data_IF_940590549577
#
_entry.id   IF_940590549577
#
_cell.length_a   1.000
_cell.length_b   1.000
_cell.length_c   1.000
_cell.angle_alpha   90.00
_cell.angle_beta   90.00
_cell.angle_gamma   90.00
#
_symmetry.space_group_name_H-M   'P 1'
#
loop_
_entity.id
_entity.type
_entity.pdbx_description
1 polymer ?
#
# COMPACT_ATOMS: atom_id res chain seq x y z
N UNK A 1 9.81 -5.36 10.32
CA UNK A 1 11.15 -5.02 10.16
C UNK A 1 11.97 -5.34 10.56
N UNK A 2 12.08 -6.78 10.61
CA UNK A 2 13.51 -7.59 11.58
C UNK A 2 14.23 -8.04 11.02
N UNK A 3 14.27 -7.67 9.23
CA UNK A 3 14.83 -8.10 8.79
C UNK A 3 16.51 -8.07 8.75
N UNK A 4 17.60 -9.19 8.77
CA UNK A 4 18.63 -8.76 8.84
C UNK A 4 19.26 -8.15 7.06
N UNK A 5 20.33 -7.85 7.36
CA UNK A 5 21.07 -6.98 5.87
C UNK A 5 21.24 -7.87 4.77
N UNK A 6 21.48 -8.88 5.10
CA UNK A 6 21.81 -10.13 3.82
C UNK A 6 20.49 -10.61 3.75
N UNK A 7 19.07 -10.55 4.51
CA UNK A 7 18.14 -11.04 4.11
C UNK A 7 17.35 -10.34 2.86
N UNK A 8 17.64 -8.79 3.23
CA UNK A 8 17.40 -7.22 2.72
C UNK A 8 17.70 -7.87 0.92
N UNK A 9 19.65 -7.82 0.92
CA UNK A 9 20.20 -8.50 -0.37
C UNK A 9 19.62 -9.06 -0.81
N UNK A 10 19.40 -9.87 -0.09
CA UNK A 10 18.91 -11.72 -0.88
C UNK A 10 17.66 -11.12 -1.79
N UNK A 11 16.71 -10.97 -1.08
CA UNK A 11 15.44 -10.27 -1.50
C UNK A 11 15.80 -9.44 -3.09
N UNK A 12 16.66 -8.42 -2.90
CA UNK A 12 16.49 -7.32 -3.52
C UNK A 12 16.84 -8.28 -4.89
N UNK A 13 18.32 -8.82 -4.68
CA UNK A 13 19.05 -9.37 -5.73
C UNK A 13 17.47 -10.87 -6.76
N UNK A 14 16.91 -11.83 -5.85
CA UNK A 14 15.91 -12.59 -6.70
C UNK A 14 14.86 -11.83 -6.92
N UNK A 15 14.33 -10.65 -6.57
CA UNK A 15 12.80 -9.67 -6.73
C UNK A 15 13.05 -9.25 -7.77
N UNK A 16 14.14 -8.48 -8.22
CA UNK A 16 14.98 -8.17 -9.52
C UNK A 16 15.62 -9.14 -10.17
N UNK A 17 16.23 -10.11 -10.20
CA UNK A 17 16.90 -11.18 -10.69
C UNK A 17 18.32 -10.37 -11.11
N UNK A 18 19.11 -10.41 -10.50
CA UNK A 18 20.05 -9.10 -10.55
C UNK A 18 20.97 -10.64 -10.63
N UNK A 19 22.41 -9.77 -11.35
CA UNK A 19 23.51 -10.83 -11.33
C UNK A 19 23.91 -11.09 -10.26
N UNK A 20 23.77 -10.32 -9.42
CA UNK A 20 25.71 -10.41 -8.16
C UNK A 20 24.34 -10.07 -7.12
N UNK A 21 24.69 -10.06 -5.45
CA UNK A 21 24.25 -9.48 -4.49
C UNK A 21 24.89 -7.71 -5.01
N UNK A 22 23.84 -7.05 -4.37
CA UNK A 22 24.40 -5.38 -4.31
C UNK A 22 24.53 -5.40 -2.96
N UNK A 23 25.84 -4.09 -3.16
CA UNK A 23 26.11 -3.89 -1.84
C UNK A 23 24.72 -3.18 -0.58
N UNK A 24 25.15 -3.13 0.63
CA UNK A 24 24.09 -2.84 1.25
C UNK A 24 23.43 -1.26 1.16
N UNK A 25 24.01 -0.66 0.91
CA UNK A 25 23.50 1.00 0.37
C UNK A 25 22.65 0.80 -1.15
N UNK A 26 22.73 0.12 -2.01
CA UNK A 26 22.31 -0.16 -2.91
C UNK A 26 21.13 -1.10 -2.93
N UNK A 27 21.27 -2.11 -2.06
CA UNK A 27 20.10 -2.97 -1.48
C UNK A 27 19.13 -1.86 -0.67
N UNK A 28 19.14 -0.82 0.23
CA UNK A 28 18.59 -0.20 0.81
C UNK A 28 17.65 0.79 -0.03
N UNK A 29 18.59 0.99 -1.23
CA UNK A 29 17.72 1.96 -2.19
C UNK A 29 16.32 1.33 -2.72
N UNK A 30 17.41 0.09 -3.61
CA UNK A 30 16.68 -0.60 -4.15
C UNK A 30 15.33 -1.31 -3.09
N UNK A 31 15.42 -1.65 -2.29
CA UNK A 31 14.37 -2.35 -1.29
C UNK A 31 13.27 -1.24 -0.93
N UNK A 32 13.95 -0.14 -0.55
CA UNK A 32 12.87 1.30 -0.75
C UNK A 32 11.97 1.52 -1.64
N UNK A 33 12.45 1.60 -3.30
CA UNK A 33 11.69 1.50 -4.22
C UNK A 33 10.55 0.11 -4.71
N UNK A 34 10.86 -0.98 -4.07
CA UNK A 34 9.90 -2.09 -4.32
C UNK A 34 8.82 -1.97 -2.83
N UNK A 35 9.46 -1.39 -1.90
CA UNK A 35 8.71 -1.11 -1.14
C UNK A 35 7.83 -0.06 -1.21
N UNK A 36 7.81 1.09 -1.88
CA UNK A 36 7.04 1.87 -2.65
C UNK A 36 6.06 1.53 -3.71
N UNK A 37 6.49 1.27 -4.61
CA UNK A 37 5.50 0.51 -5.49
C UNK A 37 4.71 -0.29 -5.27
N UNK A 38 5.08 -1.41 -4.27
CA UNK A 38 4.06 -2.63 -3.56
C UNK A 38 2.89 -1.83 -3.07
N UNK A 39 3.28 -0.66 -1.76
CA UNK A 39 2.19 0.57 -1.57
C UNK A 39 1.31 0.71 -2.12
N UNK A 40 1.85 1.18 -3.45
CA UNK A 40 1.03 2.01 -4.64
C UNK A 40 -0.26 1.29 -4.47
N UNK A 41 0.34 -0.08 -5.13
CA UNK A 41 -1.21 -1.27 -5.34
C UNK A 41 -2.01 -1.08 -4.12
N UNK A 42 -1.41 -1.52 -3.05
CA UNK A 42 -2.40 -1.68 -1.52
C UNK A 42 -3.52 0.15 -1.43
N UNK A 43 -2.54 1.20 -1.52
CA UNK A 43 -3.18 2.83 -1.70
C UNK A 43 -4.25 2.73 -2.60
N UNK A 44 -3.80 2.40 -3.82
CA UNK A 44 -5.08 2.71 -5.03
C UNK A 44 -6.27 1.39 -4.48
N UNK A 45 -6.41 0.67 -4.01
CA UNK A 45 -7.40 -0.41 -3.39
C UNK A 45 -7.32 0.60 -2.38
N UNK A 46 -7.14 0.83 -1.10
CA UNK A 46 -7.84 1.71 0.01
C UNK A 46 -8.79 2.74 -0.80
N UNK A 47 -8.37 3.78 -1.81
CA UNK A 47 -8.54 4.88 -2.22
C UNK A 47 -9.74 4.28 -3.11
N UNK A 48 -9.97 3.42 -3.47
CA UNK A 48 -11.24 3.14 -4.51
C UNK A 48 -11.96 2.38 -3.13
N UNK A 49 -12.04 1.91 -2.27
CA UNK A 49 -12.86 1.49 -1.28
C UNK A 49 -13.36 3.16 -0.61
N UNK A 50 -12.68 3.89 -0.07
CA UNK A 50 -12.71 5.17 0.40
C UNK A 50 -13.69 5.98 -0.37
N UNK A 51 -13.43 6.12 -2.04
CA UNK A 51 -14.39 6.43 -2.53
C UNK A 51 -16.04 6.03 -3.17
N UNK A 52 -16.17 4.52 -3.12
CA UNK A 52 -17.03 3.84 -3.14
C UNK A 52 -18.03 4.25 -1.37
N UNK A 53 -17.00 4.50 -0.65
CA UNK A 53 -17.79 4.62 0.57
C UNK A 53 -18.57 6.02 0.95
N UNK A 54 -17.63 7.11 0.29
CA UNK A 54 -18.36 8.66 -0.17
C UNK A 54 -19.56 8.64 -1.03
N UNK A 55 -19.71 7.99 -2.06
CA UNK A 55 -20.74 7.80 -3.16
C UNK A 55 -21.60 7.23 -2.72
N UNK A 56 -21.45 6.02 -1.19
CA UNK A 56 -22.72 5.73 -0.41
C UNK A 56 -23.23 6.82 0.21
N UNK A 57 -22.42 7.81 1.05
CA UNK A 57 -22.92 8.76 1.66
C UNK A 57 -23.54 9.64 0.69
N UNK A 58 -23.21 9.47 -0.34
CA UNK A 58 -23.93 11.01 -0.87
C UNK A 58 -25.05 10.18 -1.58
N UNK A 59 -25.17 8.90 -1.98
CA UNK A 59 -26.52 7.99 -2.37
C UNK A 59 -27.31 8.31 -1.03
N UNK A 60 -27.10 8.27 0.11
CA UNK A 60 -28.24 7.86 1.40
C UNK A 60 -28.33 9.44 1.60
N UNK A 61 -27.90 10.22 1.28
CA UNK A 61 -27.98 12.03 1.60
C UNK A 61 -29.43 12.29 0.40
N UNK A 62 -28.73 11.89 -0.77
CA UNK A 62 -30.16 11.87 -1.81
C UNK A 62 -31.54 11.48 -1.15
N UNK A 63 -31.78 10.04 -0.77
CA UNK A 63 -32.90 9.57 -0.02
C UNK A 63 -32.98 9.91 1.11
N UNK A 64 -32.08 11.34 2.21
CA UNK A 64 -32.64 11.66 3.12
C UNK A 64 -32.01 11.29 4.53
N UNK A 65 -31.40 10.14 3.95
CA UNK A 65 -31.02 8.92 4.96
C UNK A 65 -29.08 9.59 5.27
N UNK A 66 -29.27 9.76 6.59
CA UNK A 66 -28.03 10.08 7.51
C UNK A 66 -27.45 9.09 7.94
N UNK A 67 -26.32 9.44 8.97
CA UNK A 67 -25.62 8.51 9.91
C UNK A 67 -25.34 9.66 10.79
N UNK A 68 -25.87 9.22 12.18
CA UNK A 68 -25.92 10.36 13.52
C UNK A 68 -24.80 9.39 14.70
N UNK A 69 -23.90 9.40 15.19
CA UNK A 69 -23.50 8.80 16.16
C UNK A 69 -22.85 7.61 15.86
N UNK A 70 -22.80 6.83 14.18
CA UNK A 70 -22.33 5.35 13.52
C UNK A 70 -23.79 5.08 13.32
N UNK A 71 -24.70 5.55 13.68
CA UNK A 71 -26.09 4.90 13.13
C UNK A 71 -26.98 5.65 12.36
N UNK A 72 -27.92 4.92 11.07
CA UNK A 72 -28.29 5.57 10.27
C UNK A 72 -29.64 6.05 10.58
N UNK A 73 -30.19 7.10 10.61
CA UNK A 73 -30.86 7.56 10.88
C UNK A 73 -31.89 8.71 9.88
#
# INVERSE_FOLDING_TARGET
>A
GRASKQQMQQMVTRLLSLPGQPGPDAADALGLAICHAHSMKSRAQLQAVSDKLGALGGQLGKKGLRVKRGRLV
#
